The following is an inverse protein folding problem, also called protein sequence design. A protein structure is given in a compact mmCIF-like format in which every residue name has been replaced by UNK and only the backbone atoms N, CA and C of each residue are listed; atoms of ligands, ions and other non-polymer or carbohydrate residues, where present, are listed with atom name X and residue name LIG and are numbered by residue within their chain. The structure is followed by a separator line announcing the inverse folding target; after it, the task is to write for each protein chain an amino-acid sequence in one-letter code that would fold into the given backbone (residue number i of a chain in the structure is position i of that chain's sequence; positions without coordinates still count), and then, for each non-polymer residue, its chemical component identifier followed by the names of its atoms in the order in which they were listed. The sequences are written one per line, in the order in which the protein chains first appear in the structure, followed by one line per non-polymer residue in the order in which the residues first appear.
data_IF_680257659676
#
_entry.id   IF_680257659676
#
_cell.length_a   1.000
_cell.length_b   1.000
_cell.length_c   1.000
_cell.angle_alpha   90.00
_cell.angle_beta   90.00
_cell.angle_gamma   90.00
#
_symmetry.space_group_name_H-M   'P 1'
#
loop_
_entity.id
_entity.type
_entity.pdbx_description
1 polymer ?
#
# COMPACT_ATOMS: atom_id res chain seq x y z
N UNK A 1 24.47 26.92 12.78
CA UNK A 1 22.91 26.73 11.92
C UNK A 1 21.67 27.84 12.73
N UNK A 2 20.85 28.24 11.39
CA UNK A 2 19.56 29.17 12.47
C UNK A 2 18.45 28.47 12.73
N UNK A 3 17.74 28.57 13.85
CA UNK A 3 16.65 27.70 14.40
C UNK A 3 15.47 28.37 13.14
N UNK A 4 15.33 29.49 12.90
CA UNK A 4 14.58 30.29 11.52
C UNK A 4 14.98 28.86 10.44
N UNK A 5 15.80 28.80 10.28
CA UNK A 5 16.22 27.76 8.61
C UNK A 5 15.30 26.10 9.16
N UNK A 6 15.69 25.50 10.42
CA UNK A 6 14.64 24.66 10.44
C UNK A 6 13.46 24.74 10.67
N UNK A 7 12.99 26.38 10.79
CA UNK A 7 11.34 25.88 10.86
C UNK A 7 10.91 26.17 9.44
N UNK A 8 11.90 26.97 8.54
CA UNK A 8 11.52 27.32 7.52
C UNK A 8 11.66 25.53 6.97
N UNK A 9 11.85 24.72 7.17
CA UNK A 9 12.18 22.90 6.40
C UNK A 9 11.46 22.18 7.13
N UNK A 10 10.64 23.00 8.70
CA UNK A 10 9.33 22.18 8.78
C UNK A 10 8.12 22.26 8.19
N UNK A 11 8.12 23.66 7.83
CA UNK A 11 6.71 24.61 7.49
C UNK A 11 7.23 23.94 5.55
N UNK A 12 7.99 23.82 5.04
CA UNK A 12 8.15 22.62 3.66
C UNK A 12 7.71 21.60 3.76
N UNK A 13 8.36 21.00 4.67
CA UNK A 13 7.66 19.20 5.02
C UNK A 13 6.43 19.42 5.70
N UNK A 14 5.79 20.13 5.92
CA UNK A 14 3.84 20.54 6.16
C UNK A 14 3.62 19.91 5.14
N UNK A 15 3.87 21.16 3.81
CA UNK A 15 3.19 21.06 2.93
C UNK A 15 3.68 20.14 1.96
N UNK A 16 4.95 19.49 1.95
CA UNK A 16 4.64 18.40 0.97
C UNK A 16 3.62 17.43 1.49
N UNK A 17 3.86 17.44 3.16
CA UNK A 17 2.64 16.04 3.27
C UNK A 17 1.11 16.63 3.16
N UNK A 18 1.05 17.91 3.44
CA UNK A 18 -0.48 17.74 2.84
C UNK A 18 -0.75 17.80 1.24
N UNK A 19 0.30 18.30 0.75
CA UNK A 19 0.18 17.67 -1.06
C UNK A 19 0.52 16.25 -1.53
N UNK A 20 0.92 15.62 -0.49
CA UNK A 20 0.70 14.40 -0.44
C UNK A 20 -0.65 13.60 -0.27
N UNK A 21 -1.08 14.17 0.97
CA UNK A 21 -2.31 13.58 1.33
C UNK A 21 -3.48 14.11 0.35
N UNK A 22 -3.48 15.43 -0.39
CA UNK A 22 -4.58 15.78 -1.34
C UNK A 22 -4.51 14.60 -2.57
N UNK A 23 -3.06 13.93 -3.07
CA UNK A 23 -2.85 12.87 -4.01
C UNK A 23 -3.58 11.70 -3.11
N UNK A 24 -3.41 11.45 -1.97
CA UNK A 24 -4.13 10.08 -0.92
C UNK A 24 -5.47 10.43 -1.22
N UNK A 25 -6.07 11.59 -1.41
CA UNK A 25 -7.52 11.84 -1.83
C UNK A 25 -7.95 11.49 -3.14
N UNK A 26 -7.56 12.01 -3.86
CA UNK A 26 -7.41 12.01 -5.30
C UNK A 26 -7.55 10.48 -6.16
N UNK A 27 -6.49 9.92 -5.07
CA UNK A 27 -6.37 8.30 -5.23
C UNK A 27 -7.69 7.42 -4.90
N UNK A 28 -8.21 8.05 -3.90
CA UNK A 28 -9.71 7.43 -3.55
C UNK A 28 -10.91 7.32 -4.60
N UNK A 29 -10.49 8.62 -5.12
CA UNK A 29 -11.34 9.33 -6.80
C UNK A 29 -11.41 8.59 -7.33
N UNK A 30 -10.59 7.66 -8.01
CA UNK A 30 -9.21 7.56 -8.93
C UNK A 30 -9.80 5.55 -8.90
N UNK A 31 -9.68 5.59 -7.68
CA UNK A 31 -10.48 3.95 -7.04
C UNK A 31 -11.46 3.72 -7.55
N UNK A 32 -12.26 4.65 -7.10
CA UNK A 32 -13.95 4.26 -7.45
C UNK A 32 -14.39 4.40 -8.52
N UNK A 33 -13.50 4.99 -9.35
CA UNK A 33 -13.92 5.04 -10.46
C UNK A 33 -13.45 4.42 -11.57
N UNK A 34 -12.02 3.64 -10.92
CA UNK A 34 -11.74 2.40 -11.60
C UNK A 34 -10.84 2.73 -13.15
N UNK A 35 -10.56 4.07 -12.74
CA UNK A 35 -9.06 4.60 -13.48
C UNK A 35 -8.27 4.25 -13.80
N UNK A 36 -7.47 3.53 -14.37
CA UNK A 36 -5.73 2.71 -14.31
C UNK A 36 -4.96 3.37 -14.39
N UNK A 37 -5.19 4.00 -15.45
CA UNK A 37 -4.27 5.17 -16.52
C UNK A 37 -4.05 6.33 -15.42
N UNK A 38 -5.22 7.03 -14.72
CA UNK A 38 -5.15 8.25 -14.06
C UNK A 38 -3.98 7.45 -12.37
N UNK A 39 -4.75 6.16 -11.83
CA UNK A 39 -3.51 6.00 -11.13
C UNK A 39 -2.34 5.42 -11.09
N UNK A 40 -2.00 5.57 -12.78
CA UNK A 40 -0.74 5.34 -13.04
C UNK A 40 0.48 6.57 -12.98
N UNK A 41 -0.39 7.58 -13.82
CA UNK A 41 0.02 9.03 -13.04
C UNK A 41 -0.09 9.76 -11.84
N UNK A 42 -0.93 9.23 -11.45
CA UNK A 42 -0.80 9.55 -10.04
C UNK A 42 0.25 8.89 -8.81
N UNK A 43 0.50 7.23 -9.36
CA UNK A 43 1.32 6.90 -8.80
C UNK A 43 3.12 7.49 -8.87
N UNK A 44 2.86 7.99 -10.13
CA UNK A 44 4.33 9.07 -10.71
C UNK A 44 4.52 10.24 -9.73
N UNK A 45 3.53 10.86 -9.58
CA UNK A 45 3.25 12.14 -8.58
C UNK A 45 3.61 11.65 -7.36
N UNK A 46 3.48 10.89 -6.32
CA UNK A 46 3.09 10.33 -5.17
C UNK A 46 5.08 9.81 -5.09
N UNK A 47 5.34 9.05 -6.26
CA UNK A 47 6.97 8.98 -5.84
C UNK A 47 7.99 10.01 -5.79
N UNK A 48 7.39 11.43 -6.62
CA UNK A 48 8.28 12.47 -6.63
C UNK A 48 8.20 13.23 -5.48
N UNK A 49 6.88 13.14 -4.75
CA UNK A 49 6.64 13.60 -3.44
C UNK A 49 7.60 13.29 -2.34
N UNK A 50 7.50 11.71 -2.32
CA UNK A 50 8.40 11.10 -1.04
C UNK A 50 9.63 10.82 -1.27
N UNK A 51 10.05 11.54 -2.55
CA UNK A 51 11.72 11.91 -2.29
C UNK A 51 11.99 12.72 -2.45
N UNK A 52 11.10 14.01 -2.63
CA UNK A 52 11.31 15.59 -2.36
C UNK A 52 10.99 15.64 -0.23
N UNK A 53 10.43 14.94 0.45
CA UNK A 53 9.95 14.03 1.33
C UNK A 53 11.57 13.66 1.96
N UNK A 54 11.72 12.68 1.96
CA UNK A 54 13.15 11.92 2.03
C UNK A 54 14.33 12.74 2.32
N UNK A 55 14.54 13.37 1.02
CA UNK A 55 15.33 14.39 0.96
C UNK A 55 15.24 15.94 1.84
N UNK A 56 14.03 16.30 2.39
CA UNK A 56 13.94 17.40 2.93
C UNK A 56 14.06 16.74 4.51
N UNK A 57 13.77 15.44 4.71
CA UNK A 57 14.10 15.13 6.52
C UNK A 57 15.32 14.83 6.60
N UNK A 58 16.07 14.13 5.50
CA UNK A 58 17.27 14.25 5.30
C UNK A 58 18.46 15.29 5.94
N UNK A 59 18.04 16.45 4.98
CA UNK A 59 18.41 17.72 5.62
C UNK A 59 18.10 18.23 7.29
N UNK A 60 16.80 17.99 7.54
CA UNK A 60 15.86 18.67 8.55
C UNK A 60 16.86 17.87 9.94
N UNK A 61 17.44 16.51 9.43
CA UNK A 61 17.56 15.56 10.49
C UNK A 61 19.33 15.85 10.39
N UNK A 62 19.78 16.78 9.46
CA UNK A 62 21.17 17.44 9.32
C UNK A 62 21.63 18.64 10.13
N UNK A 63 20.74 19.26 9.47
CA UNK A 63 20.31 21.00 10.79
C UNK A 63 20.59 20.92 11.86
N UNK A 64 19.82 19.41 12.51
CA UNK A 64 19.08 19.59 14.18
C UNK A 64 20.13 18.98 14.39
N UNK A 65 20.42 18.05 13.69
CA UNK A 65 22.63 17.37 14.38
C UNK A 65 23.45 18.49 14.48
N UNK A 66 23.69 19.76 13.04
CA UNK A 66 24.45 21.04 13.11
C UNK A 66 24.16 22.05 14.79
N UNK A 67 23.40 22.18 14.98
CA UNK A 67 22.48 23.23 15.60
C UNK A 67 22.89 22.28 17.34
N UNK A 68 22.44 20.89 17.58
CA UNK A 68 22.99 20.66 18.98
C UNK A 68 24.16 20.19 19.10
N UNK A 69 25.15 20.03 18.14
CA UNK A 69 26.68 20.08 18.32
C UNK A 69 26.77 21.76 18.51
N UNK A 70 27.04 22.60 17.81
CA UNK A 70 26.93 24.41 17.95
C UNK A 70 26.66 24.70 19.35
N UNK A 71 25.67 24.27 19.72
CA UNK A 71 25.06 24.67 21.29
C UNK A 71 25.95 23.45 22.82
N UNK A 72 27.22 22.57 21.75
CA UNK A 72 28.05 22.03 22.75
C UNK A 72 27.21 20.80 23.58
N UNK A 73 26.61 20.54 23.45
CA UNK A 73 25.61 19.12 23.57
C UNK A 73 25.75 18.00 23.17
N UNK A 74 25.73 16.52 24.14
CA UNK A 74 25.91 15.50 23.27
C UNK A 74 24.97 15.06 22.11
N UNK A 75 25.17 14.59 20.94
CA UNK A 75 24.74 14.34 19.90
C UNK A 75 24.33 13.18 19.92
N UNK A 76 22.90 12.44 20.05
CA UNK A 76 22.14 11.36 19.91
C UNK A 76 22.67 10.59 17.91
N UNK A 77 22.88 9.93 17.86
CA UNK A 77 22.58 8.68 16.49
C UNK A 77 21.73 9.18 15.99
N UNK A 78 20.16 9.89 16.58
CA UNK A 78 19.01 10.00 15.74
C UNK A 78 18.08 11.21 16.56
N UNK A 79 18.91 12.48 15.86
CA UNK A 79 18.68 13.76 16.83
C UNK A 79 17.29 13.91 16.44
N UNK A 80 16.42 14.05 17.97
CA UNK A 80 15.17 14.05 18.00
C UNK A 80 14.42 15.74 17.82
N UNK A 81 13.34 16.22 17.39
CA UNK A 81 13.10 17.39 17.23
C UNK A 81 12.48 18.06 18.62
N UNK A 82 12.02 17.19 19.65
CA UNK A 82 12.12 17.53 21.43
C UNK A 82 13.19 17.96 21.98
N UNK A 83 13.86 17.34 21.43
CA UNK A 83 15.59 17.52 21.70
C UNK A 83 16.07 18.81 21.42
N UNK A 84 15.77 19.43 20.15
CA UNK A 84 16.22 20.72 19.63
C UNK A 84 15.01 21.70 20.30
N UNK A 85 13.83 21.72 20.74
CA UNK A 85 12.89 22.11 21.41
C UNK A 85 13.28 22.52 22.45
N UNK A 86 14.00 21.92 23.36
CA UNK A 86 14.56 21.68 25.01
C UNK A 86 15.94 22.61 25.10
N UNK A 87 16.45 22.77 23.71
CA UNK A 87 17.74 23.01 23.75
C UNK A 87 17.88 24.53 22.92
N UNK A 88 16.47 25.01 22.24
CA UNK A 88 16.33 25.86 22.23
C UNK A 88 15.87 27.24 23.04
N UNK A 89 16.21 28.33 22.19
CA UNK A 89 15.82 29.76 23.42
C UNK A 89 14.63 29.96 23.48
N UNK A 90 13.84 30.21 24.62
CA UNK A 90 12.87 30.49 24.89
C UNK A 90 11.67 31.06 23.58
N UNK A 91 12.06 32.44 22.96
CA UNK A 91 11.37 32.86 22.31
C UNK A 91 11.24 31.77 20.91
N UNK A 92 11.89 30.72 20.63
CA UNK A 92 12.18 30.20 19.47
C UNK A 92 11.17 28.46 20.07
N UNK A 93 10.95 28.37 21.25
CA UNK A 93 10.55 27.07 21.54
C UNK A 93 9.44 26.98 20.81
N UNK A 94 8.24 27.54 21.60
CA UNK A 94 6.74 27.78 20.76
C UNK A 94 6.33 27.49 19.02
N UNK A 95 7.08 28.89 18.46
CA UNK A 95 6.95 28.31 16.71
C UNK A 95 7.27 26.80 16.39
N UNK A 96 8.40 26.05 16.77
CA UNK A 96 8.78 25.12 16.74
C UNK A 96 8.13 23.62 17.15
N UNK A 97 8.21 23.94 18.58
CA UNK A 97 6.78 22.78 19.21
C UNK A 97 5.23 23.02 18.29
N UNK A 98 4.91 24.30 17.50
CA UNK A 98 3.66 24.35 16.73
C UNK A 98 3.89 23.92 15.44
N UNK A 99 5.14 24.10 15.01
CA UNK A 99 5.43 23.55 13.61
C UNK A 99 5.64 21.71 13.16
N UNK A 100 6.10 21.74 14.21
CA UNK A 100 6.29 20.16 14.73
C UNK A 100 4.66 19.33 14.75
N UNK A 101 3.61 20.07 15.76
CA UNK A 101 2.67 19.72 15.83
C UNK A 101 1.60 19.47 14.79
N UNK A 102 1.81 20.57 13.63
CA UNK A 102 1.07 20.71 12.41
C UNK A 102 1.72 19.79 11.77
N UNK A 103 2.76 18.95 11.52
CA UNK A 103 3.46 18.24 10.82
C UNK A 103 3.69 17.12 11.19
N UNK A 104 2.69 16.76 12.47
CA UNK A 104 2.71 15.03 12.87
C UNK A 104 1.28 15.11 12.45
N UNK A 105 0.51 16.43 12.52
CA UNK A 105 -1.20 16.16 12.46
C UNK A 105 -1.52 15.60 10.69
N UNK A 106 -0.48 16.67 10.00
CA UNK A 106 -0.37 16.21 8.25
C UNK A 106 -0.18 14.79 8.12
N UNK A 107 1.06 14.08 8.70
CA UNK A 107 1.40 12.76 9.05
C UNK A 107 0.24 11.68 9.01
N UNK A 108 -0.44 12.03 10.16
CA UNK A 108 -1.58 11.08 10.77
C UNK A 108 -2.35 11.15 10.02
N UNK A 109 -2.75 11.96 9.36
CA UNK A 109 -4.40 12.24 8.24
C UNK A 109 -3.71 11.76 6.78
N UNK A 110 -2.47 11.65 6.43
CA UNK A 110 -1.82 11.09 5.45
C UNK A 110 -1.87 9.61 5.88
N UNK A 111 -1.54 9.10 6.93
CA UNK A 111 -1.65 7.91 7.47
C UNK A 111 -2.57 6.62 7.30
N UNK A 112 -3.96 8.04 8.19
CA UNK A 112 -5.19 7.54 7.71
C UNK A 112 -5.65 7.45 6.22
N UNK A 113 -5.42 8.19 5.45
CA UNK A 113 -6.39 8.27 3.87
C UNK A 113 -5.29 6.67 3.58
N UNK A 114 -4.16 6.92 3.76
CA UNK A 114 -3.49 5.62 2.83
C UNK A 114 -3.61 4.21 3.34
N UNK A 115 -4.18 4.20 4.95
CA UNK A 115 -5.03 2.33 5.14
C UNK A 115 -6.53 2.84 5.19
N UNK A 116 -7.18 3.81 4.35
CA UNK A 116 -8.45 3.53 3.38
C UNK A 116 -8.17 3.17 2.04
N UNK A 117 -7.45 3.90 1.35
CA UNK A 117 -6.69 3.08 -0.23
C UNK A 117 -6.54 2.22 0.13
N UNK A 118 -5.34 1.81 0.86
CA UNK A 118 -5.83 -0.06 0.65
C UNK A 118 -6.29 -0.77 0.67
N UNK A 119 -7.36 -0.18 2.14
CA UNK A 119 -8.49 -1.26 2.56
C UNK A 119 -9.38 -1.10 1.15
N UNK A 120 -9.99 -0.21 0.54
CA UNK A 120 -10.78 -0.30 -0.75
C UNK A 120 -9.98 -1.12 -2.13
N UNK A 121 -8.98 -0.68 -2.42
CA UNK A 121 -7.78 -1.98 -3.10
C UNK A 121 -8.38 -3.40 -2.86
N UNK A 122 -8.17 -3.75 -1.39
CA UNK A 122 -8.06 -4.89 -1.00
C UNK A 122 -9.46 -5.38 -1.56
N UNK A 123 -10.47 -4.14 -1.36
CA UNK A 123 -12.06 -5.23 -1.31
C UNK A 123 -12.27 -5.33 -3.10
N UNK A 124 -12.37 -4.07 -3.80
CA UNK A 124 -12.37 -4.19 -5.34
C UNK A 124 -11.31 -5.39 -5.79
N UNK A 125 -10.12 -6.21 -5.01
CA UNK A 125 -9.35 -7.70 -5.81
C UNK A 125 -10.61 -8.85 -5.39
N UNK A 126 -11.33 -8.59 -4.19
CA UNK A 126 -12.02 -9.81 -3.57
C UNK A 126 -13.19 -9.62 -4.28
N UNK A 127 -13.56 -8.35 -5.24
CA UNK A 127 -14.42 -8.74 -5.43
C UNK A 127 -14.54 -9.09 -6.74
N UNK A 128 -13.46 -8.74 -7.68
CA UNK A 128 -13.22 -9.37 -8.98
C UNK A 128 -12.98 -10.39 -8.93
N UNK A 129 -12.19 -11.15 -7.69
CA UNK A 129 -11.82 -12.60 -7.64
C UNK A 129 -13.29 -13.51 -7.78
N UNK A 130 -13.90 -13.11 -6.59
CA UNK A 130 -15.30 -13.45 -6.28
C UNK A 130 -16.24 -13.89 -7.82
N UNK A 131 -16.36 -12.50 -8.51
CA UNK A 131 -16.75 -12.49 -9.84
C UNK A 131 -16.23 -13.12 -10.64
N UNK A 132 -14.89 -13.29 -10.83
CA UNK A 132 -13.85 -14.48 -12.03
C UNK A 132 -13.93 -15.46 -11.60
N UNK A 133 -14.89 -16.52 -10.51
CA UNK A 133 -15.37 -17.69 -9.99
C UNK A 133 -16.44 -17.92 -9.89
N UNK A 134 -17.25 -16.61 -10.03
CA UNK A 134 -19.12 -17.08 -10.30
C UNK A 134 -18.83 -17.42 -11.87
N UNK A 135 -17.79 -16.54 -12.98
CA UNK A 135 -17.78 -16.85 -14.31
C UNK A 135 -17.33 -18.02 -14.56
N UNK A 136 -16.33 -18.73 -13.69
CA UNK A 136 -15.82 -19.94 -14.31
C UNK A 136 -17.07 -20.84 -14.37
N UNK A 137 -16.32 -21.71 -15.64
CA UNK A 137 -17.63 -22.90 -16.17
C UNK A 137 -16.98 -24.15 -14.79
N UNK A 138 -17.69 -24.31 -13.92
CA UNK A 138 -17.61 -25.33 -13.10
C UNK A 138 -17.47 -27.09 -14.36
N UNK A 139 -16.60 -27.62 -14.15
CA UNK A 139 -16.34 -28.63 -15.14
C UNK A 139 -17.52 -29.64 -14.13
N UNK A 140 -18.70 -30.06 -15.18
CA UNK A 140 -20.11 -30.35 -15.39
C UNK A 140 -19.34 -32.11 -14.69
N UNK A 141 -19.63 -32.54 -13.88
CA UNK A 141 -19.35 -34.11 -13.06
C UNK A 141 -20.57 -34.28 -14.05
N UNK A 142 -20.28 -34.92 -15.74
CA UNK A 142 -21.11 -35.92 -15.91
C UNK A 142 -21.21 -36.69 -15.17
N UNK A 143 -22.39 -37.11 -14.32
CA UNK A 143 -22.19 -38.17 -13.70
C UNK A 143 -23.29 -39.00 -14.33
N UNK A 144 -22.95 -39.58 -15.59
CA UNK A 144 -23.55 -40.77 -16.40
C UNK A 144 -23.80 -42.35 -15.48
N UNK A 145 -24.63 -42.34 -14.69
CA UNK A 145 -25.46 -43.04 -14.18
C UNK A 145 -26.27 -43.76 -15.00
N UNK A 146 -25.43 -44.86 -15.43
CA UNK A 146 -26.53 -46.16 -15.16
C UNK A 146 -27.32 -47.03 -16.90
N UNK A 147 -26.69 -48.06 -17.31
CA UNK A 147 -27.59 -49.10 -17.98
C UNK A 147 -27.96 -48.59 -19.19
N UNK A 148 -27.42 -50.06 -20.23
CA UNK A 148 -27.61 -50.79 -21.15
C UNK A 148 -28.23 -50.82 -22.28
N UNK A 149 -27.91 -51.91 -23.14
CA UNK A 149 -28.45 -52.39 -24.44
C UNK A 149 -28.25 -51.72 -25.71
N UNK A 150 -27.97 -53.04 -26.38
CA UNK A 150 -28.48 -53.14 -28.05
C UNK A 150 -27.02 -52.57 -29.39
N UNK A 151 -26.52 -53.62 -30.20
CA UNK A 151 -26.57 -53.21 -31.52
C UNK A 151 -25.34 -53.76 -31.76
N UNK A 152 -24.66 -54.80 -32.05
CA UNK A 152 -24.22 -55.93 -33.16
C UNK A 152 -22.63 -55.16 -34.23
N UNK A 153 -21.82 -56.47 -34.51
CA UNK A 153 -20.68 -56.43 -34.72
C UNK A 153 -20.32 -56.52 -36.36
N UNK A 154 -19.12 -56.51 -36.87
CA UNK A 154 -18.58 -57.71 -37.23
C UNK A 154 -17.37 -57.90 -37.32
N UNK A 155 -16.61 -59.08 -36.36
CA UNK A 155 -15.28 -59.36 -36.28
C UNK A 155 -14.42 -60.21 -35.84
N UNK A 156 -15.44 -61.39 -35.55
CA UNK A 156 -14.50 -62.55 -34.80
C UNK A 156 -15.05 -63.62 -34.90
N UNK A 157 -14.70 -64.82 -35.27
CA UNK A 157 -15.61 -65.91 -36.02
C UNK A 157 -15.32 -66.95 -34.16
N UNK A 158 -16.66 -67.58 -34.13
CA UNK A 158 -16.58 -68.46 -32.69
C UNK A 158 -15.88 -69.98 -33.29
N UNK A 159 -15.98 -70.48 -31.99
CA UNK A 159 -15.79 -72.10 -31.69
C UNK A 159 -15.75 -72.55 -30.32
N UNK A 160 -16.17 -71.69 -29.30
CA UNK A 160 -17.19 -73.13 -28.67
C UNK A 160 -16.40 -74.24 -28.33
N UNK A 161 -16.07 -74.21 -26.73
CA UNK A 161 -15.80 -75.03 -26.47
C UNK A 161 -16.92 -75.74 -24.83
N UNK A 162 -17.55 -76.51 -24.85
CA UNK A 162 -18.55 -76.10 -23.49
C UNK A 162 -17.70 -77.05 -22.32
N UNK A 163 -18.69 -77.04 -21.71
CA UNK A 163 -18.70 -77.67 -19.92
C UNK A 163 -17.37 -78.22 -19.16
N UNK A 164 -17.82 -77.44 -17.66
CA UNK A 164 -18.45 -77.84 -16.49
C UNK A 164 -17.93 -78.95 -15.98
N UNK A 165 -17.88 -78.67 -14.48
CA UNK A 165 -17.61 -80.29 -13.55
C UNK A 165 -16.40 -79.46 -12.47
N UNK A 166 -16.59 -79.45 -11.57
CA UNK A 166 -16.14 -79.68 -10.42
C UNK A 166 -16.23 -81.09 -9.72
N UNK A 167 -14.96 -81.74 -9.62
CA UNK A 167 -14.54 -82.88 -8.81
C UNK A 167 -13.83 -82.69 -7.57
#
# INVERSE_FOLDING_TARGET
MSIESILTMLNHLEKLHKSLLRLSNDKTELLKSGDIDGIDQLLKEEQAHLAAIVQMDQKRVHAVKQYITEQGSSVLAEPTMTQLIELANEPDKEPLAEARERLLHAIHELKRQNELNQQMTYQSLQFVNLSLDMIRPRPENVNYTKNEVRGQSPGAKPKLSSFDSQA
#
